data_IF_704954606054
#
_entry.id   IF_704954606054
#
_cell.length_a   1.000
_cell.length_b   1.000
_cell.length_c   1.000
_cell.angle_alpha   90.00
_cell.angle_beta   90.00
_cell.angle_gamma   90.00
#
_symmetry.space_group_name_H-M   'P 1'
#
loop_
_entity.id
_entity.type
_entity.pdbx_description
1 polymer ?
#
# COMPACT_ATOMS: atom_id res chain seq x y z
N UNK A 1 -4.54 19.22 -7.66
CA UNK A 1 -4.47 18.71 -5.97
C UNK A 1 -4.94 17.17 -5.35
N UNK A 2 -3.97 16.71 -5.45
CA UNK A 2 -4.19 15.47 -5.19
C UNK A 2 -5.16 14.94 -3.98
N UNK A 3 -5.93 13.78 -3.96
CA UNK A 3 -6.96 13.60 -3.01
C UNK A 3 -7.15 11.84 -2.49
N UNK A 4 -7.03 11.92 -1.49
CA UNK A 4 -7.81 10.29 -1.19
C UNK A 4 -9.04 9.96 -1.63
N UNK A 5 -9.14 9.26 -2.39
CA UNK A 5 -10.71 8.85 -2.80
C UNK A 5 -11.64 7.56 -1.61
N UNK A 6 -10.95 6.38 -1.59
CA UNK A 6 -10.87 5.20 -0.81
C UNK A 6 -9.97 4.60 -1.06
N UNK A 7 -10.05 3.05 -0.30
CA UNK A 7 -9.35 1.87 0.11
C UNK A 7 -10.75 1.06 0.30
N UNK A 8 -9.34 -0.48 -0.17
CA UNK A 8 -10.27 -1.38 -0.17
C UNK A 8 -8.83 -2.57 0.81
N UNK A 9 -9.37 -3.93 1.37
CA UNK A 9 -8.44 -4.78 1.32
C UNK A 9 -9.37 -6.08 1.60
N UNK A 10 -7.90 -6.98 1.35
CA UNK A 10 -8.54 -8.49 1.69
C UNK A 10 -7.27 -8.83 2.07
N UNK A 11 -7.44 -10.31 2.72
CA UNK A 11 -7.19 -11.44 3.42
C UNK A 11 -6.91 -13.10 3.00
N UNK A 12 -6.48 -13.57 2.93
CA UNK A 12 -6.13 -14.72 2.87
C UNK A 12 -5.29 -15.81 4.29
N UNK A 13 -6.39 -16.14 4.98
CA UNK A 13 -5.88 -16.37 6.20
C UNK A 13 -5.20 -17.98 6.33
N UNK A 14 -5.10 -18.76 4.84
CA UNK A 14 -4.97 -19.66 4.61
C UNK A 14 -3.50 -19.80 4.03
N UNK A 15 -3.30 -18.55 2.87
CA UNK A 15 -2.32 -18.27 2.49
C UNK A 15 -2.65 -18.29 1.00
N UNK A 16 -2.27 -18.18 -0.02
CA UNK A 16 -2.56 -18.47 -1.32
C UNK A 16 -3.36 -16.88 -2.04
N UNK A 17 -3.88 -17.00 -3.07
CA UNK A 17 -4.38 -15.49 -3.64
C UNK A 17 -5.22 -14.61 -2.92
N UNK A 18 -4.82 -13.44 -3.36
CA UNK A 18 -5.78 -12.62 -2.21
C UNK A 18 -6.67 -11.97 -3.86
N UNK A 19 -8.13 -11.88 -3.64
CA UNK A 19 -8.84 -10.82 -4.20
C UNK A 19 -9.34 -9.53 -3.63
N UNK A 20 -8.97 -8.26 -4.24
CA UNK A 20 -9.43 -7.73 -3.16
C UNK A 20 -10.30 -6.86 -4.56
N UNK A 21 -11.06 -5.90 -4.29
CA UNK A 21 -12.31 -5.12 -4.69
C UNK A 21 -11.69 -4.02 -4.93
N UNK A 22 -11.84 -2.99 -5.80
CA UNK A 22 -11.76 -1.67 -6.44
C UNK A 22 -11.97 -0.54 -5.41
N UNK A 23 -11.54 -0.08 -5.16
CA UNK A 23 -11.23 1.05 -4.00
C UNK A 23 -12.65 1.68 -4.76
N UNK A 24 -13.96 2.03 -3.79
CA UNK A 24 -14.97 2.40 -4.42
C UNK A 24 -14.80 4.28 -4.64
N UNK A 25 -15.14 4.32 -6.09
CA UNK A 25 -15.28 6.05 -7.11
C UNK A 25 -13.64 5.92 -7.46
N UNK A 26 -13.24 4.78 -7.47
CA UNK A 26 -11.93 4.67 -8.63
C UNK A 26 -12.36 5.34 -9.83
N UNK A 27 -11.83 6.56 -10.53
CA UNK A 27 -12.19 6.93 -11.48
C UNK A 27 -10.96 6.74 -12.82
N UNK A 28 -10.52 7.32 -14.10
CA UNK A 28 -9.74 7.42 -15.06
C UNK A 28 -8.72 8.10 -14.89
N UNK A 29 -7.33 8.19 -14.78
CA UNK A 29 -6.04 8.64 -14.23
C UNK A 29 -5.56 8.47 -12.92
N UNK A 30 -6.88 7.92 -12.42
CA UNK A 30 -6.25 7.62 -10.26
C UNK A 30 -5.17 6.92 -10.23
N UNK A 31 -4.14 7.18 -9.55
CA UNK A 31 -3.46 6.22 -8.88
C UNK A 31 -3.87 5.24 -8.07
N UNK A 32 -3.77 4.29 -8.13
CA UNK A 32 -3.76 3.16 -7.22
C UNK A 32 -2.23 2.39 -6.19
N UNK A 33 -2.19 2.89 -5.22
CA UNK A 33 -1.28 2.21 -4.49
C UNK A 33 -1.55 1.52 -4.15
N UNK A 34 -0.70 0.32 -3.62
CA UNK A 34 -0.97 -1.28 -2.96
C UNK A 34 0.13 -1.17 -2.03
N UNK A 35 -0.67 -1.76 -1.07
CA UNK A 35 0.47 -2.89 -0.08
C UNK A 35 0.60 -3.80 -0.26
N UNK A 36 1.29 -5.19 -0.01
CA UNK A 36 1.09 -6.72 0.30
C UNK A 36 1.99 -7.17 1.02
N UNK A 37 1.31 -7.95 1.56
CA UNK A 37 2.03 -8.28 2.86
C UNK A 37 2.46 -9.79 2.87
N UNK A 38 3.09 -10.82 2.98
CA UNK A 38 3.48 -12.15 3.32
C UNK A 38 3.90 -12.64 3.95
N UNK A 39 3.80 -13.44 4.80
CA UNK A 39 4.57 -14.19 6.27
C UNK A 39 5.88 -15.01 5.92
N UNK A 40 5.91 -15.37 4.58
CA UNK A 40 7.05 -16.30 4.46
C UNK A 40 7.74 -16.10 3.16
N UNK A 41 9.09 -16.65 2.86
CA UNK A 41 10.03 -15.94 1.51
C UNK A 41 9.12 -16.69 0.10
N UNK A 42 7.48 -16.96 -0.03
CA UNK A 42 7.23 -17.09 -1.22
C UNK A 42 6.96 -15.64 -2.11
N UNK A 43 6.38 -15.24 -3.23
CA UNK A 43 6.13 -14.08 -3.73
C UNK A 43 5.24 -13.77 -4.18
N UNK A 44 4.69 -12.49 -4.65
CA UNK A 44 3.59 -12.13 -5.73
C UNK A 44 3.86 -12.04 -6.87
N UNK A 45 2.47 -12.67 -7.65
CA UNK A 45 2.37 -12.32 -8.90
C UNK A 45 1.20 -10.91 -9.32
N UNK A 46 1.47 -9.53 -9.25
CA UNK A 46 0.72 -8.70 -9.76
C UNK A 46 -0.18 -8.42 -11.25
N UNK A 47 -1.67 -8.43 -10.63
CA UNK A 47 -2.45 -8.10 -11.67
C UNK A 47 -1.82 -7.46 -12.55
N UNK A 48 -2.12 -7.50 -14.01
CA UNK A 48 -2.67 -6.83 -15.16
C UNK A 48 -2.79 -5.07 -14.76
N UNK A 49 -1.44 -4.74 -15.44
CA UNK A 49 -1.31 -2.93 -15.36
C UNK A 49 -0.54 -2.58 -14.25
N UNK A 50 -0.51 -2.92 -13.55
CA UNK A 50 0.29 -2.81 -11.92
C UNK A 50 1.90 -2.79 -12.11
N UNK A 51 3.06 -2.31 -11.47
CA UNK A 51 3.96 -2.16 -11.45
C UNK A 51 4.84 -2.33 -10.06
N UNK A 52 5.68 -2.91 -10.08
CA UNK A 52 6.07 -2.72 -8.73
C UNK A 52 7.40 -1.81 -8.30
N UNK A 53 7.44 -0.96 -7.41
CA UNK A 53 7.99 0.16 -6.78
C UNK A 53 9.44 -1.08 -6.09
N UNK A 54 8.60 -1.48 -4.82
CA UNK A 54 9.44 -2.04 -3.96
C UNK A 54 8.74 -3.85 -3.99
N UNK A 55 9.07 -4.90 -4.09
CA UNK A 55 8.60 -6.07 -3.69
C UNK A 55 9.35 -6.77 -2.19
N UNK A 56 10.20 -6.51 -1.98
CA UNK A 56 10.89 -7.55 -1.01
C UNK A 56 11.41 -6.66 0.74
N UNK A 57 10.38 -5.74 0.90
CA UNK A 57 10.54 -4.73 2.04
C UNK A 57 10.60 -6.01 3.31
N UNK A 58 11.87 -6.17 3.89
CA UNK A 58 11.47 -6.99 5.12
C UNK A 58 11.13 -6.72 6.73
N UNK A 59 10.92 -7.46 7.33
CA UNK A 59 10.58 -7.13 8.71
C UNK A 59 11.44 -7.48 9.80
N UNK A 60 11.96 -7.02 10.62
CA UNK A 60 12.80 -7.23 11.58
C UNK A 60 12.71 -8.15 12.27
N UNK A 61 10.98 -8.50 13.01
CA UNK A 61 10.80 -9.59 14.40
C UNK A 61 10.09 -10.47 13.18
N UNK A 62 10.39 -10.65 11.99
CA UNK A 62 9.94 -11.69 10.92
C UNK A 62 10.97 -11.95 9.92
N UNK A 63 11.90 -12.25 10.06
CA UNK A 63 12.63 -12.66 8.64
C UNK A 63 12.41 -13.16 7.24
N UNK A 64 11.15 -13.81 7.30
CA UNK A 64 10.79 -14.72 6.25
C UNK A 64 9.65 -13.61 6.09
N UNK A 65 9.11 -12.72 6.26
CA UNK A 65 8.24 -11.95 6.35
C UNK A 65 8.62 -10.57 5.14
N UNK A 66 7.57 -10.92 4.10
CA UNK A 66 8.38 -9.49 3.42
C UNK A 66 6.64 -8.45 3.20
N UNK A 67 6.72 -7.24 2.98
CA UNK A 67 6.15 -6.67 2.36
C UNK A 67 5.80 -5.80 0.97
N UNK A 68 5.79 -5.62 0.34
CA UNK A 68 5.65 -5.32 -1.35
C UNK A 68 4.86 -3.97 -1.59
N UNK A 69 5.05 -2.32 -2.60
CA UNK A 69 4.75 -1.64 -2.72
C UNK A 69 4.48 -1.65 -3.78
N UNK A 70 3.45 -1.57 -4.87
CA UNK A 70 3.28 -1.41 -6.11
C UNK A 70 2.08 -0.55 -6.59
N UNK A 71 1.39 0.22 -7.45
CA UNK A 71 1.27 1.29 -8.26
C UNK A 71 0.63 0.83 -9.80
N UNK A 72 -0.59 1.17 -9.71
CA UNK A 72 -1.40 1.33 -11.07
C UNK A 72 -1.66 2.81 -11.42
N UNK A 73 -2.21 3.37 -12.89
CA UNK A 73 -2.28 4.01 -12.99
C UNK A 73 -3.93 3.60 -13.47
N UNK A 74 -5.48 4.18 -13.03
CA UNK A 74 -6.30 3.91 -13.20
C UNK A 74 -6.85 3.89 -14.82
N UNK A 75 -7.35 2.71 -16.00
CA UNK A 75 -7.72 3.35 -17.29
C UNK A 75 -8.90 3.37 -17.13
N UNK A 76 -9.62 4.03 -18.35
CA UNK A 76 -11.40 4.17 -18.42
C UNK A 76 -11.99 2.92 -17.71
N UNK A 77 -11.77 1.37 -18.03
CA UNK A 77 -11.96 0.31 -17.82
C UNK A 77 -11.64 -0.48 -16.63
N UNK A 78 -11.74 -0.20 -15.12
CA UNK A 78 -11.02 -1.15 -14.28
C UNK A 78 -12.10 -2.16 -14.11
N UNK A 79 -11.74 -2.79 -13.72
CA UNK A 79 -12.24 -4.64 -13.11
C UNK A 79 -12.83 -4.19 -11.96
N UNK A 80 -13.73 -5.15 -11.38
CA UNK A 80 -14.23 -4.92 -9.63
C UNK A 80 -12.83 -5.36 -9.09
N UNK A 81 -12.68 -5.72 -9.39
CA UNK A 81 -11.74 -6.90 -8.66
C UNK A 81 -10.13 -7.02 -8.84
N UNK A 82 -9.17 -6.98 -7.98
CA UNK A 82 -8.12 -7.20 -8.91
C UNK A 82 -7.49 -8.38 -7.80
N UNK A 83 -6.85 -9.72 -8.54
CA UNK A 83 -6.20 -11.07 -8.21
C UNK A 83 -4.65 -10.80 -7.78
N UNK A 84 -4.49 -10.57 -6.74
CA UNK A 84 -2.92 -10.75 -6.23
C UNK A 84 -2.51 -12.31 -6.45
N UNK A 85 -2.06 -12.54 -7.17
CA UNK A 85 -1.09 -14.30 -7.10
C UNK A 85 -0.25 -14.48 -6.36
N UNK A 86 -0.56 -15.71 -5.48
CA UNK A 86 1.01 -15.92 -4.24
C UNK A 86 1.36 -17.26 -4.76
N UNK A 87 2.57 -17.23 -4.59
CA UNK A 87 3.18 -18.42 -4.72
C UNK A 87 3.95 -18.60 -3.38
N UNK A 88 3.76 -19.87 -2.61
CA UNK A 88 4.41 -20.23 -1.54
C UNK A 88 2.96 -20.44 -0.64
N UNK A 89 3.17 -21.64 0.67
CA UNK A 89 2.26 -22.24 1.52
C UNK A 89 2.51 -20.80 2.81
N UNK A 90 2.20 -19.69 3.06
CA UNK A 90 1.35 -19.16 3.68
C UNK A 90 0.44 -18.82 4.25
N UNK A 91 0.18 -18.17 5.34
CA UNK A 91 -0.39 -18.05 6.34
C UNK A 91 -1.06 -16.48 6.48
N UNK A 92 -2.40 -16.07 6.42
CA UNK A 92 -2.25 -14.59 6.50
C UNK A 92 -1.75 -13.85 5.42
N UNK A 93 -1.69 -14.20 4.50
CA UNK A 93 -1.51 -12.85 3.37
C UNK A 93 -2.50 -12.09 3.42
N UNK A 94 -2.16 -10.96 3.12
CA UNK A 94 -3.15 -9.92 2.52
C UNK A 94 -2.58 -8.46 1.97
N UNK A 95 -3.65 -7.65 1.11
CA UNK A 95 -3.63 -6.77 0.48
C UNK A 95 -4.55 -5.72 0.56
N UNK A 96 -3.65 -4.32 0.38
CA UNK A 96 -4.65 -3.21 0.31
C UNK A 96 -4.02 -2.60 -0.29
N UNK A 97 -5.43 -1.70 -0.83
CA UNK A 97 -4.99 -1.05 -2.01
C UNK A 97 -5.92 0.22 -1.63
N UNK A 98 -5.02 1.90 -1.80
CA UNK A 98 -5.43 2.61 -1.67
C UNK A 98 -5.48 3.57 -3.12
N UNK A 99 -6.63 4.48 -2.96
CA UNK A 99 -7.05 5.24 -4.51
C UNK A 99 -6.62 6.91 -4.21
N UNK A 100 -5.80 7.61 -5.48
CA UNK A 100 -5.87 8.68 -5.00
C UNK A 100 -5.50 9.60 -6.77
N UNK A 101 -7.01 10.70 -6.12
CA UNK A 101 -7.11 11.34 -7.66
C UNK A 101 -6.40 12.50 -7.49
N UNK A 102 -6.10 13.31 -8.68
CA UNK A 102 -5.14 14.15 -8.91
C UNK A 102 -3.55 14.18 -8.80
N UNK A 103 -3.62 13.14 -9.05
CA UNK A 103 -1.92 13.10 -9.71
C UNK A 103 -1.53 13.38 -10.94
N UNK A 104 -0.97 14.15 -11.46
CA UNK A 104 -0.60 14.34 -13.08
C UNK A 104 0.66 13.71 -13.36
N UNK A 105 0.77 13.88 -14.35
CA UNK A 105 1.55 13.50 -15.02
C UNK A 105 1.65 11.81 -15.45
N UNK A 106 2.63 11.22 -16.57
CA UNK A 106 2.95 10.35 -17.28
C UNK A 106 3.97 9.03 -16.60
N UNK A 107 4.12 7.93 -16.64
CA UNK A 107 4.89 7.49 -15.67
C UNK A 107 4.71 6.69 -14.30
N UNK A 108 6.00 6.43 -13.60
CA UNK A 108 6.10 6.75 -12.18
C UNK A 108 5.25 7.72 -11.20
N UNK A 109 4.02 7.45 -10.57
CA UNK A 109 3.78 8.75 -10.06
C UNK A 109 4.63 8.62 -8.65
N UNK A 110 5.35 7.90 -8.16
CA UNK A 110 6.09 7.69 -7.23
C UNK A 110 7.63 8.42 -6.95
N UNK A 111 7.88 9.48 -6.80
CA UNK A 111 9.34 10.22 -6.83
C UNK A 111 10.42 10.04 -5.92
N UNK A 112 9.76 9.31 -4.85
CA UNK A 112 10.68 8.86 -4.04
C UNK A 112 9.66 8.05 -2.48
N UNK A 113 10.32 7.18 -2.19
CA UNK A 113 10.39 6.24 -1.15
C UNK A 113 11.00 5.59 -0.59
N UNK A 114 10.52 5.24 0.45
CA UNK A 114 11.58 4.97 1.96
C UNK A 114 11.04 3.76 2.59
N UNK A 115 11.76 3.28 3.26
CA UNK A 115 11.65 1.57 3.96
C UNK A 115 12.52 1.53 5.46
N UNK A 116 11.43 1.32 6.70
CA UNK A 116 11.85 1.17 7.57
C UNK A 116 10.65 -0.06 8.54
N UNK A 117 11.56 -0.88 9.25
CA UNK A 117 10.87 -2.13 10.21
C UNK A 117 11.24 -1.79 11.57
N UNK A 118 10.66 -1.79 12.62
CA UNK A 118 11.06 -1.68 13.96
C UNK A 118 10.32 -2.24 14.49
N UNK A 119 11.10 -3.36 15.64
CA UNK A 119 10.05 -3.89 16.58
C UNK A 119 9.76 -2.91 17.84
N UNK A 120 8.81 -2.26 17.58
CA UNK A 120 8.21 -0.95 18.48
C UNK A 120 6.79 -0.88 18.42
N UNK A 121 6.32 -0.69 19.40
CA UNK A 121 4.87 0.33 19.06
C UNK A 121 4.81 1.62 18.49
N UNK A 122 6.04 2.00 18.44
CA UNK A 122 5.87 2.94 17.82
C UNK A 122 7.00 2.75 16.28
N UNK A 123 5.81 3.51 14.92
CA UNK A 123 6.30 3.03 13.70
C UNK A 123 7.15 4.67 13.34
N UNK A 124 8.55 5.04 13.28
CA UNK A 124 8.86 6.18 12.99
C UNK A 124 8.88 5.93 11.12
N UNK A 125 8.63 6.86 10.58
CA UNK A 125 8.66 6.77 8.83
C UNK A 125 10.45 7.37 8.69
N UNK A 126 10.87 6.96 8.14
CA UNK A 126 11.97 7.46 7.17
C UNK A 126 11.75 8.50 6.61
N UNK A 127 13.13 9.49 6.39
CA UNK A 127 13.02 10.69 5.58
C UNK A 127 12.69 10.35 4.13
N UNK A 128 12.29 10.86 3.58
CA UNK A 128 12.27 11.06 2.10
C UNK A 128 12.23 12.52 1.51
N UNK A 129 12.71 12.93 0.46
CA UNK A 129 13.00 14.21 -0.02
C UNK A 129 12.88 14.14 -1.69
N UNK A 130 11.28 15.19 -1.82
CA UNK A 130 10.58 15.31 -2.85
C UNK A 130 11.67 16.62 -3.46
N UNK A 131 11.13 16.55 -5.02
CA UNK A 131 11.44 17.71 -5.90
C UNK A 131 10.59 18.33 -6.39
N UNK A 132 9.16 17.58 -6.28
CA UNK A 132 7.82 18.45 -7.13
C UNK A 132 7.05 19.53 -5.70
N UNK A 133 6.57 20.33 -6.01
CA UNK A 133 6.41 21.47 -5.26
C UNK A 133 4.88 21.13 -4.71
N UNK A 134 4.37 19.85 -5.27
CA UNK A 134 3.03 19.21 -5.16
C UNK A 134 3.24 17.68 -4.88
N UNK A 135 3.78 17.36 -3.99
CA UNK A 135 4.24 15.78 -3.61
C UNK A 135 3.12 15.71 -2.44
N UNK A 136 2.43 14.17 -2.72
CA UNK A 136 1.51 14.24 -1.54
C UNK A 136 2.40 13.08 -1.09
N UNK A 137 2.53 12.88 0.55
CA UNK A 137 3.33 11.75 1.36
C UNK A 137 2.41 11.09 2.14
N UNK A 138 2.92 9.76 1.51
CA UNK A 138 1.47 8.32 1.71
C UNK A 138 2.43 7.97 2.73
N UNK A 139 2.02 7.11 3.63
CA UNK A 139 2.54 6.53 4.75
C UNK A 139 1.90 5.12 4.76
N UNK A 140 2.28 3.88 4.13
CA UNK A 140 1.92 2.43 4.25
C UNK A 140 2.19 1.93 4.99
N UNK A 141 1.61 1.06 6.48
CA UNK A 141 2.02 0.48 8.04
C UNK A 141 1.72 -0.95 7.38
N UNK A 142 2.70 -1.82 7.89
CA UNK A 142 2.31 -3.16 7.76
C UNK A 142 2.52 -3.45 9.83
N UNK A 143 1.71 -3.71 10.45
CA UNK A 143 1.94 -4.06 11.78
C UNK A 143 1.14 -5.83 12.20
N UNK A 144 1.53 -5.61 13.02
CA UNK A 144 1.04 -7.35 14.24
C UNK A 144 -0.11 -6.77 15.19
N UNK A 145 -0.07 -5.70 15.02
CA UNK A 145 -0.75 -4.95 15.98
C UNK A 145 -1.36 -4.01 15.66
N UNK A 146 -2.90 -3.46 16.17
CA UNK A 146 -3.82 -2.41 16.11
C UNK A 146 -3.06 -0.59 15.89
N UNK A 147 -2.94 0.01 14.81
CA UNK A 147 -2.66 1.24 14.94
C UNK A 147 -3.44 2.20 15.26
N UNK A 148 -3.60 2.72 16.34
CA UNK A 148 -4.25 3.80 16.68
C UNK A 148 -4.05 5.24 16.52
N UNK A 149 -2.99 5.26 16.05
CA UNK A 149 -3.06 6.93 16.34
C UNK A 149 -1.71 6.94 14.65
N UNK A 150 -2.17 8.16 13.65
CA UNK A 150 -1.40 8.60 13.08
C UNK A 150 -0.34 9.42 13.33
N UNK A 151 1.13 9.85 12.71
CA UNK A 151 2.26 11.09 13.22
C UNK A 151 1.35 12.27 12.82
N UNK A 152 1.76 12.86 13.57
CA UNK A 152 1.52 14.71 13.66
C UNK A 152 1.51 15.28 11.96
N UNK A 153 -0.07 15.75 11.93
CA UNK A 153 0.26 16.52 10.41
C UNK A 153 -0.53 15.23 9.61
N UNK A 154 -0.47 14.05 9.81
CA UNK A 154 -1.02 12.92 8.82
C UNK A 154 -2.46 12.27 9.25
N UNK A 155 -3.18 12.15 8.39
CA UNK A 155 -4.49 12.07 8.32
C UNK A 155 -4.75 10.22 8.50
N UNK A 156 -5.02 9.62 9.40
CA UNK A 156 -5.32 7.85 9.47
C UNK A 156 -6.72 7.78 8.29
N UNK A 157 -6.27 7.23 6.85
CA UNK A 157 -7.43 7.35 5.95
C UNK A 157 -7.85 5.70 6.14
N UNK A 158 -7.15 4.78 6.33
CA UNK A 158 -8.12 3.28 6.16
C UNK A 158 -6.83 2.18 7.52
N UNK A 159 -7.90 1.73 8.06
CA UNK A 159 -7.32 0.80 8.85
C UNK A 159 -8.12 -0.87 8.59
N UNK A 160 -7.52 -2.11 7.79
CA UNK A 160 -7.83 -3.34 8.03
C UNK A 160 -7.35 -4.30 9.17
N UNK A 161 -8.75 -4.90 9.52
CA UNK A 161 -8.40 -6.02 10.51
C UNK A 161 -8.42 -7.53 10.55
N UNK A 162 -8.13 -8.29 11.18
CA UNK A 162 -7.41 -8.18 12.24
C UNK A 162 -6.42 -8.96 12.35
N UNK A 163 -5.11 -9.24 11.14
CA UNK A 163 -3.91 -10.05 11.57
C UNK A 163 -3.26 -9.08 11.29
N UNK A 164 -3.13 -8.75 10.29
CA UNK A 164 -2.24 -7.56 9.66
C UNK A 164 -2.68 -6.38 9.44
N UNK A 165 -2.38 -5.21 10.25
CA UNK A 165 -2.91 -4.06 10.04
C UNK A 165 -2.27 -3.05 9.38
N UNK A 166 -3.07 -2.59 7.73
CA UNK A 166 -2.37 -1.35 6.78
C UNK A 166 -3.05 -0.49 7.06
N UNK A 167 -2.25 0.95 7.41
CA UNK A 167 -2.55 2.20 7.34
C UNK A 167 -2.18 3.11 6.21
N UNK A 168 -3.01 3.97 5.64
CA UNK A 168 -2.76 5.09 4.84
C UNK A 168 -2.65 6.22 5.18
N UNK A 169 -1.81 7.09 5.40
CA UNK A 169 -2.10 8.11 6.13
C UNK A 169 -1.51 8.93 4.55
N UNK A 170 -2.10 9.97 4.44
CA UNK A 170 -2.13 11.18 3.42
C UNK A 170 -1.38 12.82 4.16
N UNK A 171 -0.29 13.01 3.62
CA UNK A 171 -0.25 14.11 4.51
C UNK A 171 -0.33 14.52 2.76
N UNK A 172 -0.95 15.96 2.18
CA UNK A 172 -0.48 17.21 1.24
C UNK A 172 0.43 18.11 2.06
N UNK A 173 1.58 18.26 1.24
CA UNK A 173 2.16 19.47 1.72
C UNK A 173 2.01 20.76 0.87
N UNK A 174 1.13 21.19 1.56
CA UNK A 174 0.97 23.33 0.87
C UNK A 174 2.74 23.57 0.57
N UNK A 175 2.64 24.33 -0.94
CA UNK A 175 3.91 24.68 -1.44
C UNK A 175 4.10 26.41 -0.69
#
# INVERSE_FOLDING_TARGET
MIAFRAAASAQNATGGDVVVTKPTGTAEGDILLVITLRPDAGTWTLPSGWAWEDNDVPFVSYPDARAGLAWKRAGASEPSDYTFVRTGLGSADSVAIAAYSGVVGSGNPIEAYSTNSVASTTVTAATITTTSAYAARVALVAASSAITAASSGMTLRFTSSPAVEMVFDVVQEAA
#
